data_IF_192848787871
#
_entry.id   IF_192848787871
#
_cell.length_a   1.000
_cell.length_b   1.000
_cell.length_c   1.000
_cell.angle_alpha   90.00
_cell.angle_beta   90.00
_cell.angle_gamma   90.00
#
_symmetry.space_group_name_H-M   'P 1'
#
loop_
_entity.id
_entity.type
_entity.pdbx_description
1 polymer ?
#
# COMPACT_ATOMS: atom_id res chain seq x y z
N UNK A 1 -19.19 13.14 12.27
CA UNK A 1 -18.41 13.43 13.13
C UNK A 1 -18.95 12.95 14.47
N UNK A 2 -20.51 13.86 14.27
CA UNK A 2 -21.57 12.81 15.49
C UNK A 2 -20.91 11.53 15.35
N UNK A 3 -21.71 10.62 14.25
CA UNK A 3 -21.43 9.57 14.62
C UNK A 3 -20.43 8.71 15.21
N UNK A 4 -19.56 8.79 15.32
CA UNK A 4 -18.48 8.58 15.38
C UNK A 4 -18.28 8.79 16.94
N UNK A 5 -18.58 9.65 17.00
CA UNK A 5 -18.53 10.84 19.02
C UNK A 5 -19.32 9.82 19.58
N UNK A 6 -20.75 9.41 19.01
CA UNK A 6 -21.43 8.29 19.43
C UNK A 6 -21.30 7.13 20.13
N UNK A 7 -20.46 6.52 18.85
CA UNK A 7 -19.76 5.37 18.95
C UNK A 7 -18.91 5.06 19.81
N UNK A 8 -17.96 6.25 20.08
CA UNK A 8 -16.64 6.49 21.09
C UNK A 8 -17.57 6.44 22.18
N UNK A 9 -18.60 6.54 22.50
CA UNK A 9 -19.32 6.70 24.30
C UNK A 9 -19.84 5.24 24.54
N UNK A 10 -20.37 4.65 23.69
CA UNK A 10 -20.74 3.44 23.69
C UNK A 10 -19.62 2.76 23.98
N UNK A 11 -18.99 2.57 22.82
CA UNK A 11 -17.77 1.86 22.90
C UNK A 11 -16.62 1.61 24.32
N UNK A 12 -16.35 2.84 24.94
CA UNK A 12 -15.67 3.16 26.01
C UNK A 12 -16.85 2.06 27.12
N UNK A 13 -17.85 2.44 27.19
CA UNK A 13 -18.76 1.10 28.14
C UNK A 13 -18.35 0.22 27.80
N UNK A 14 -18.79 -0.26 26.82
CA UNK A 14 -18.90 -1.88 26.50
C UNK A 14 -17.86 -2.41 26.43
N UNK A 15 -16.55 -1.96 26.33
CA UNK A 15 -14.83 -2.56 26.34
C UNK A 15 -14.83 -2.59 27.64
N UNK A 16 -15.10 -1.57 28.91
CA UNK A 16 -14.57 -1.36 30.02
C UNK A 16 -14.81 -3.16 31.26
N UNK A 17 -16.63 -3.29 30.21
CA UNK A 17 -17.06 -4.15 31.19
C UNK A 17 -16.76 -5.60 30.37
N UNK A 18 -16.05 -5.82 29.50
CA UNK A 18 -15.73 -7.21 28.76
C UNK A 18 -14.56 -7.38 29.14
N UNK A 19 -13.99 -8.90 30.03
CA UNK A 19 -12.80 -9.46 30.40
C UNK A 19 -12.20 -9.92 29.56
N UNK A 20 -12.24 -9.79 28.21
CA UNK A 20 -11.79 -10.43 27.12
C UNK A 20 -11.02 -8.80 26.23
N UNK A 21 -10.95 -7.57 26.77
CA UNK A 21 -10.14 -6.34 26.59
C UNK A 21 -9.41 -5.24 27.55
N UNK A 22 -9.57 -6.13 28.52
CA UNK A 22 -8.84 -6.20 29.93
C UNK A 22 -7.21 -6.21 29.49
N UNK A 23 -6.44 -6.79 29.07
CA UNK A 23 -5.03 -7.32 28.79
C UNK A 23 -4.62 -6.80 27.28
N UNK A 24 -5.15 -5.97 26.84
CA UNK A 24 -4.53 -5.91 25.07
C UNK A 24 -3.35 -4.45 25.28
N UNK A 25 -2.03 -5.36 25.19
CA UNK A 25 -0.90 -4.65 24.40
C UNK A 25 -0.78 -3.58 23.47
N UNK A 26 -1.21 -3.84 22.22
CA UNK A 26 -1.34 -3.32 21.14
C UNK A 26 -2.71 -3.06 20.35
N UNK A 27 -2.49 -2.25 19.71
CA UNK A 27 -3.60 -1.18 18.62
C UNK A 27 -4.43 -2.72 17.64
N UNK A 28 -3.39 -3.85 17.41
CA UNK A 28 -3.29 -4.54 16.35
C UNK A 28 -3.99 -5.68 17.31
N UNK A 29 -3.57 -6.12 18.26
CA UNK A 29 -4.48 -7.03 19.47
C UNK A 29 -6.04 -6.29 19.55
N UNK A 30 -6.35 -5.36 19.67
CA UNK A 30 -7.04 -4.21 20.03
C UNK A 30 -8.50 -4.74 18.60
N UNK A 31 -7.72 -4.40 17.75
CA UNK A 31 -8.18 -4.44 15.98
C UNK A 31 -9.14 -6.31 15.74
N UNK A 32 -8.16 -7.30 16.30
CA UNK A 32 -8.03 -8.92 16.30
C UNK A 32 -9.40 -9.11 17.23
N UNK A 33 -9.39 -8.50 18.57
CA UNK A 33 -10.39 -8.76 19.56
C UNK A 33 -11.64 -7.93 19.16
N UNK A 34 -11.80 -7.02 18.35
CA UNK A 34 -13.22 -6.33 17.59
C UNK A 34 -13.65 -7.82 16.69
N UNK A 35 -12.95 -7.87 15.56
CA UNK A 35 -13.31 -9.03 15.05
C UNK A 35 -13.51 -10.29 15.38
N UNK A 36 -13.15 -10.86 16.62
CA UNK A 36 -13.31 -12.17 17.20
C UNK A 36 -14.67 -12.05 17.79
N UNK A 37 -15.11 -10.66 18.61
CA UNK A 37 -16.02 -9.96 19.75
C UNK A 37 -17.01 -10.13 18.47
N UNK A 38 -17.16 -10.28 17.42
CA UNK A 38 -17.97 -9.10 16.22
C UNK A 38 -18.66 -7.98 16.20
N UNK A 39 -17.69 -7.05 17.52
CA UNK A 39 -17.90 -5.66 17.88
C UNK A 39 -17.21 -4.88 16.68
N UNK A 40 -16.61 -5.26 15.84
CA UNK A 40 -16.33 -4.69 15.03
C UNK A 40 -17.69 -4.09 13.79
N UNK A 41 -18.64 -4.77 13.62
CA UNK A 41 -19.96 -4.96 13.25
C UNK A 41 -20.94 -3.85 14.14
N UNK A 42 -20.66 -3.73 15.55
CA UNK A 42 -21.10 -2.50 16.00
C UNK A 42 -20.94 -1.53 15.94
N UNK A 43 -19.47 -1.15 16.14
CA UNK A 43 -18.72 -0.41 16.09
C UNK A 43 -17.92 0.46 14.66
N UNK A 44 -18.69 0.40 13.71
CA UNK A 44 -17.89 0.38 12.54
C UNK A 44 -16.68 1.42 11.84
N UNK A 45 -17.23 2.67 12.92
CA UNK A 45 -16.59 3.87 12.53
C UNK A 45 -15.46 3.50 13.13
N UNK A 46 -15.26 3.32 14.38
CA UNK A 46 -14.42 2.96 15.32
C UNK A 46 -13.24 1.91 14.65
N UNK A 47 -13.73 0.68 13.96
CA UNK A 47 -13.30 -0.63 13.42
C UNK A 47 -12.47 0.25 12.12
N UNK A 48 -12.92 1.10 11.31
CA UNK A 48 -12.58 1.44 10.00
C UNK A 48 -11.51 2.69 10.30
N UNK A 49 -11.57 3.50 11.78
CA UNK A 49 -10.60 4.29 12.04
C UNK A 49 -8.98 3.32 12.65
N UNK A 50 -9.60 2.31 13.37
CA UNK A 50 -8.09 1.53 13.83
C UNK A 50 -7.21 0.74 12.20
N UNK A 51 -8.45 0.35 11.37
CA UNK A 51 -7.98 0.20 10.52
C UNK A 51 -6.74 1.30 9.60
N UNK A 52 -7.40 2.38 9.79
CA UNK A 52 -6.49 3.25 8.83
C UNK A 52 -5.16 3.61 10.35
N UNK A 53 -5.51 3.68 11.26
CA UNK A 53 -4.55 3.92 11.55
C UNK A 53 -3.38 2.93 11.73
N UNK A 54 -3.47 1.69 11.76
CA UNK A 54 -2.35 0.51 11.12
C UNK A 54 -2.33 0.66 9.89
N UNK A 55 -2.92 1.06 8.63
CA UNK A 55 -2.61 1.07 7.28
C UNK A 55 -1.76 2.53 6.98
N UNK A 56 -1.77 3.26 7.73
CA UNK A 56 -1.01 4.35 7.33
C UNK A 56 0.62 4.42 7.11
N UNK A 57 1.01 3.46 8.47
CA UNK A 57 2.38 3.16 8.18
C UNK A 57 3.10 2.63 7.45
N UNK A 58 1.86 1.29 6.58
CA UNK A 58 2.70 1.17 5.18
C UNK A 58 2.58 1.80 4.23
N UNK A 59 1.13 2.56 4.56
CA UNK A 59 1.44 3.66 3.31
C UNK A 59 2.16 4.77 3.02
N UNK A 60 2.78 5.47 4.29
CA UNK A 60 3.53 6.00 4.39
C UNK A 60 5.38 5.46 3.89
N UNK A 61 5.52 4.71 4.17
CA UNK A 61 6.61 3.50 3.80
C UNK A 61 6.69 3.32 2.23
N UNK A 62 5.43 2.94 1.82
CA UNK A 62 5.21 2.45 0.58
C UNK A 62 5.66 3.76 -0.02
N UNK A 63 5.16 4.98 0.21
CA UNK A 63 4.99 6.57 -0.70
C UNK A 63 6.65 6.66 -0.86
N UNK A 64 7.14 6.98 0.59
CA UNK A 64 8.64 6.93 0.86
C UNK A 64 9.59 6.41 -0.34
N UNK A 65 9.39 5.17 -0.41
CA UNK A 65 9.84 3.70 -1.07
C UNK A 65 9.71 4.27 -2.76
N UNK A 66 8.22 4.30 -3.15
CA UNK A 66 7.84 4.74 -3.91
C UNK A 66 8.54 6.23 -4.92
N UNK A 67 8.80 7.40 -3.88
CA UNK A 67 9.62 8.49 -3.98
C UNK A 67 11.18 8.25 -4.33
N UNK A 68 11.95 7.02 -3.48
CA UNK A 68 13.04 7.36 -3.26
C UNK A 68 13.38 6.35 -4.77
N UNK A 69 12.86 5.17 -5.22
CA UNK A 69 12.70 4.56 -6.45
C UNK A 69 12.62 5.77 -7.76
N UNK A 70 11.86 6.54 -7.40
CA UNK A 70 11.37 7.71 -8.36
C UNK A 70 12.88 8.22 -8.71
N UNK A 71 13.39 8.73 -7.46
CA UNK A 71 14.78 9.87 -7.55
C UNK A 71 16.26 9.00 -8.26
N UNK A 72 16.10 7.43 -7.74
CA UNK A 72 17.06 6.23 -8.28
C UNK A 72 16.79 6.97 -9.78
N UNK A 73 15.62 6.30 -9.95
CA UNK A 73 15.44 6.50 -11.62
C UNK A 73 15.81 7.87 -12.17
N UNK A 74 15.33 8.70 -11.75
CA UNK A 74 15.45 10.08 -12.43
C UNK A 74 16.83 10.87 -12.58
N UNK A 75 17.81 9.85 -11.51
CA UNK A 75 18.88 10.69 -11.09
C UNK A 75 19.89 10.19 -12.33
N UNK A 76 19.60 8.69 -12.10
CA UNK A 76 19.92 7.45 -13.45
C UNK A 76 20.29 7.84 -14.66
N UNK A 77 19.19 8.17 -14.74
CA UNK A 77 18.47 8.49 -16.48
C UNK A 77 18.21 9.90 -16.98
N UNK A 78 19.07 10.88 -16.41
CA UNK A 78 18.67 11.97 -16.16
C UNK A 78 17.81 13.21 -17.23
N UNK A 79 16.63 13.54 -16.66
CA UNK A 79 15.93 14.26 -16.54
C UNK A 79 14.55 14.62 -18.46
N UNK A 80 14.95 13.46 -19.41
CA UNK A 80 14.66 13.65 -20.19
C UNK A 80 13.52 12.32 -20.51
N UNK A 81 12.83 11.85 -19.57
CA UNK A 81 12.11 10.64 -19.66
C UNK A 81 10.75 11.11 -19.63
N UNK A 82 10.24 10.81 -20.32
CA UNK A 82 8.22 11.23 -20.75
C UNK A 82 7.57 10.42 -19.47
N UNK A 83 6.79 10.83 -18.73
CA UNK A 83 6.01 10.18 -17.21
C UNK A 83 5.75 9.18 -17.94
N UNK A 84 4.96 9.00 -19.03
CA UNK A 84 4.72 7.36 -19.47
C UNK A 84 5.49 6.76 -18.82
N UNK A 85 6.85 6.55 -19.86
CA UNK A 85 8.02 5.93 -19.77
C UNK A 85 8.70 5.83 -18.06
N UNK A 86 8.86 6.73 -17.48
CA UNK A 86 8.53 6.76 -16.29
C UNK A 86 8.26 5.88 -15.23
N UNK A 87 6.55 6.17 -15.44
CA UNK A 87 5.20 5.02 -15.06
C UNK A 87 6.23 3.51 -15.27
N UNK A 88 6.27 3.12 -16.27
CA UNK A 88 6.54 1.85 -16.67
C UNK A 88 7.87 1.54 -16.09
N UNK A 89 8.87 2.52 -16.04
CA UNK A 89 10.31 2.31 -15.20
C UNK A 89 9.84 1.91 -13.83
N UNK A 90 9.25 2.53 -13.10
CA UNK A 90 8.68 2.69 -11.44
C UNK A 90 8.01 1.41 -11.29
N UNK A 91 7.01 1.03 -12.04
CA UNK A 91 6.31 -0.50 -11.98
C UNK A 91 7.56 -1.68 -12.09
N UNK A 92 8.00 -1.82 -13.52
CA UNK A 92 9.49 -2.58 -12.86
C UNK A 92 10.49 -2.54 -11.87
N UNK A 93 10.71 -1.49 -11.20
CA UNK A 93 11.55 -0.94 -10.01
C UNK A 93 10.58 -1.24 -8.71
N UNK A 94 9.51 -1.06 -8.77
CA UNK A 94 8.53 -1.24 -7.68
C UNK A 94 8.65 -3.16 -7.81
N UNK A 95 7.78 -3.69 -8.39
CA UNK A 95 8.02 -5.31 -9.25
C UNK A 95 9.05 -6.07 -9.30
N UNK A 96 10.13 -5.28 -8.83
CA UNK A 96 11.09 -5.86 -8.86
C UNK A 96 11.92 -7.76 -9.21
N UNK A 97 10.97 -7.80 -7.79
CA UNK A 97 11.65 -9.47 -7.75
C UNK A 97 10.17 -10.16 -8.78
N UNK A 98 9.28 -9.70 -9.36
CA UNK A 98 8.59 -10.14 -10.37
C UNK A 98 8.99 -9.75 -12.06
N UNK A 99 9.97 -8.77 -11.93
CA UNK A 99 10.39 -8.24 -12.93
C UNK A 99 11.88 -9.09 -13.57
N UNK A 100 12.46 -9.54 -12.01
CA UNK A 100 13.57 -10.41 -12.53
C UNK A 100 13.15 -12.13 -12.71
N UNK A 101 11.94 -12.58 -12.68
CA UNK A 101 11.87 -13.24 -13.63
C UNK A 101 11.26 -13.43 -14.74
N UNK A 102 11.71 -12.42 -15.35
CA UNK A 102 11.18 -11.89 -16.79
C UNK A 102 12.13 -12.26 -17.45
N UNK A 103 12.34 -13.49 -18.11
CA UNK A 103 13.74 -13.81 -19.17
C UNK A 103 14.12 -12.19 -20.68
N UNK A 104 14.81 -11.62 -19.93
CA UNK A 104 15.15 -10.10 -21.55
C UNK A 104 15.16 -10.75 -22.50
N UNK A 105 15.51 -12.34 -22.89
CA UNK A 105 15.70 -13.18 -24.61
C UNK A 105 14.48 -12.74 -24.70
N UNK A 106 13.52 -13.66 -23.75
CA UNK A 106 11.94 -13.59 -24.45
C UNK A 106 11.23 -12.52 -24.93
N UNK A 107 11.98 -11.39 -23.88
CA UNK A 107 11.30 -9.77 -24.40
C UNK A 107 11.97 -9.08 -25.65
N UNK A 108 13.31 -9.39 -25.73
CA UNK A 108 14.13 -9.07 -26.57
C UNK A 108 12.94 -9.67 -28.10
N UNK A 109 13.07 -10.54 -27.97
CA UNK A 109 12.80 -11.97 -29.31
C UNK A 109 10.99 -11.58 -29.59
N UNK A 110 10.16 -11.13 -28.74
CA UNK A 110 8.56 -10.53 -28.45
C UNK A 110 8.95 -9.21 -29.25
N UNK A 111 9.54 -8.53 -28.87
CA UNK A 111 9.75 -6.85 -29.47
C UNK A 111 10.35 -6.91 -30.89
N UNK A 112 11.26 -7.48 -31.13
CA UNK A 112 11.68 -8.02 -32.54
C UNK A 112 10.57 -8.70 -33.51
N UNK A 113 9.83 -9.67 -32.92
CA UNK A 113 8.41 -10.11 -33.55
C UNK A 113 7.52 -9.01 -33.99
N UNK A 114 7.27 -7.77 -33.31
CA UNK A 114 6.29 -6.88 -33.19
C UNK A 114 6.67 -5.97 -34.36
N UNK A 115 7.62 -6.50 -35.30
CA UNK A 115 8.04 -5.65 -36.48
C UNK A 115 8.86 -4.33 -36.14
N UNK A 116 9.68 -3.82 -37.31
CA UNK A 116 10.92 -2.72 -37.54
C UNK A 116 10.03 -1.26 -37.39
N UNK A 117 9.84 -1.35 -35.91
CA UNK A 117 9.43 0.23 -35.85
C UNK A 117 10.95 1.06 -35.99
N UNK A 118 11.23 1.38 -36.82
CA UNK A 118 12.60 2.44 -36.81
C UNK A 118 12.61 3.52 -36.23
N UNK A 119 12.72 3.20 -34.66
CA UNK A 119 13.41 4.04 -33.99
C UNK A 119 14.43 5.59 -35.20
N UNK A 120 14.12 5.87 -36.01
CA UNK A 120 15.18 7.03 -36.36
C UNK A 120 15.92 8.14 -35.26
N UNK A 121 16.82 7.63 -34.60
CA UNK A 121 17.94 8.42 -34.24
C UNK A 121 18.47 9.92 -34.73
N UNK A 122 18.00 11.05 -34.22
CA UNK A 122 18.25 12.21 -35.20
C UNK A 122 19.53 12.22 -34.12
#
# INVERSE_FOLDING_TARGET
MFALELECAFYEKDMRSDPKFQNLESISDLCRMLVQTRKSEFFPMLYRLICLVLTIPVSTATTERAFSAMNIIKNRLRNKMEDEFLGDCMVLHIEKEYAESIDNESVIKEFEACGTRRVRFR
#
